data_IF_405453287239
#
_entry.id   IF_405453287239
#
_cell.length_a   1.000
_cell.length_b   1.000
_cell.length_c   1.000
_cell.angle_alpha   90.00
_cell.angle_beta   90.00
_cell.angle_gamma   90.00
#
_symmetry.space_group_name_H-M   'P 1'
#
loop_
_entity.id
_entity.type
_entity.pdbx_description
1 polymer ?
#
# COMPACT_ATOMS: atom_id res chain seq x y z
N UNK A 1 6.48 -22.77 -1.66
CA UNK A 1 7.37 -22.32 -2.98
C UNK A 1 6.92 -20.45 -2.76
N UNK A 2 5.92 -19.77 -2.83
CA UNK A 2 5.27 -18.36 -2.60
C UNK A 2 5.83 -17.60 -1.71
N UNK A 3 6.19 -18.15 -0.05
CA UNK A 3 6.98 -17.60 1.07
C UNK A 3 7.99 -17.14 0.94
N UNK A 4 9.03 -18.26 0.07
CA UNK A 4 10.45 -18.13 -0.60
C UNK A 4 10.72 -17.08 -1.17
N UNK A 5 9.31 -16.58 -2.12
CA UNK A 5 9.76 -15.49 -3.16
C UNK A 5 9.45 -14.28 -2.06
N UNK A 6 8.50 -14.25 -1.49
CA UNK A 6 7.48 -13.16 -0.59
C UNK A 6 8.95 -12.64 0.27
N UNK A 7 9.80 -13.77 0.76
CA UNK A 7 10.99 -13.45 1.53
C UNK A 7 12.45 -13.18 1.20
N UNK A 8 12.55 -13.52 0.16
CA UNK A 8 13.86 -12.96 -0.61
C UNK A 8 13.52 -11.89 -1.49
N UNK A 9 12.28 -11.61 -1.83
CA UNK A 9 12.67 -10.26 -2.50
C UNK A 9 12.37 -9.35 -1.08
N UNK A 10 11.41 -9.44 0.03
CA UNK A 10 11.90 -8.81 1.24
C UNK A 10 13.62 -8.62 1.96
N UNK A 11 14.30 -9.47 1.66
CA UNK A 11 15.54 -9.45 1.98
C UNK A 11 16.12 -8.47 1.20
N UNK A 12 15.64 -9.16 -0.49
CA UNK A 12 16.62 -8.41 -1.46
C UNK A 12 16.45 -6.70 -1.41
N UNK A 13 14.95 -6.37 -1.00
CA UNK A 13 14.65 -4.47 -0.97
C UNK A 13 15.35 -4.19 0.15
N UNK A 14 15.25 -4.99 1.29
CA UNK A 14 16.06 -4.83 2.28
C UNK A 14 17.78 -4.05 2.19
N UNK A 15 18.24 -5.30 1.12
CA UNK A 15 20.03 -4.95 0.99
C UNK A 15 19.71 -4.29 -0.38
N UNK A 16 18.79 -4.06 -1.30
CA UNK A 16 19.44 -3.25 -2.56
C UNK A 16 19.11 -2.00 -2.59
N UNK A 17 19.95 -1.03 -2.41
CA UNK A 17 20.21 -0.02 -1.82
C UNK A 17 19.69 1.30 -2.69
N UNK A 18 19.15 1.11 -3.95
CA UNK A 18 18.26 2.23 -4.98
C UNK A 18 17.50 1.52 -6.15
N UNK A 19 16.59 1.23 -5.98
CA UNK A 19 15.93 0.93 -6.92
C UNK A 19 14.73 1.88 -7.43
N UNK A 20 14.65 2.56 -6.61
CA UNK A 20 13.23 3.50 -7.03
C UNK A 20 13.72 4.05 -8.61
N UNK A 21 14.98 4.82 -9.19
CA UNK A 21 15.05 4.71 -10.59
C UNK A 21 14.11 4.11 -11.12
N UNK A 22 14.32 2.94 -11.26
CA UNK A 22 13.73 1.93 -12.17
C UNK A 22 12.36 1.76 -11.83
N UNK A 23 11.44 2.16 -10.84
CA UNK A 23 10.46 1.84 -10.18
C UNK A 23 9.35 3.03 -10.82
N UNK A 24 9.33 3.45 -12.17
CA UNK A 24 8.92 4.32 -12.78
C UNK A 24 7.75 3.68 -13.85
N UNK A 25 6.72 3.70 -13.49
CA UNK A 25 5.29 3.20 -14.15
C UNK A 25 5.11 4.18 -15.30
N UNK A 26 6.08 5.15 -15.73
CA UNK A 26 5.50 5.96 -17.19
C UNK A 26 5.41 5.41 -18.15
N UNK A 27 5.91 4.08 -18.66
CA UNK A 27 5.28 3.00 -19.67
C UNK A 27 3.91 2.87 -19.61
N UNK A 28 2.71 3.02 -18.55
CA UNK A 28 1.68 2.67 -18.25
C UNK A 28 0.98 3.71 -18.24
N UNK A 29 1.70 4.82 -18.21
CA UNK A 29 1.23 6.45 -18.11
C UNK A 29 1.17 6.64 -19.26
N UNK A 30 1.92 6.48 -20.14
CA UNK A 30 2.08 7.24 -21.95
C UNK A 30 1.39 5.74 -22.66
N UNK A 31 0.88 4.49 -22.25
CA UNK A 31 -0.15 4.27 -22.50
C UNK A 31 -1.60 4.51 -22.73
N UNK A 32 -2.08 4.59 -20.64
CA UNK A 32 -2.89 5.57 -20.99
C UNK A 32 -3.58 6.43 -21.91
N UNK A 33 -2.42 7.47 -22.37
CA UNK A 33 -2.23 8.57 -22.37
C UNK A 33 -2.30 8.70 -24.33
N UNK A 34 -1.87 7.95 -24.53
CA UNK A 34 -2.09 7.23 -26.03
C UNK A 34 -3.13 6.71 -26.31
N UNK A 35 -3.61 6.04 -25.50
CA UNK A 35 -4.67 5.12 -25.36
C UNK A 35 -6.09 6.22 -25.74
N UNK A 36 -6.41 7.45 -24.64
CA UNK A 36 -6.68 8.34 -24.52
C UNK A 36 -6.57 9.28 -25.60
N UNK A 37 -5.75 9.69 -25.99
CA UNK A 37 -5.44 10.75 -27.35
C UNK A 37 -6.05 9.99 -28.29
N UNK A 38 -6.22 8.65 -28.74
CA UNK A 38 -6.53 7.80 -29.92
C UNK A 38 -8.44 7.26 -29.69
N UNK A 39 -8.36 7.18 -28.85
CA UNK A 39 -10.26 6.77 -28.62
C UNK A 39 -11.00 7.32 -27.19
N UNK A 40 -10.13 8.57 -26.61
CA UNK A 40 -10.87 9.49 -25.64
C UNK A 40 -12.28 9.99 -26.46
N UNK A 41 -12.14 10.16 -27.33
CA UNK A 41 -13.20 10.84 -27.88
C UNK A 41 -14.67 10.23 -28.35
N UNK A 42 -14.79 8.39 -27.94
CA UNK A 42 -15.83 7.51 -27.84
C UNK A 42 -16.17 7.02 -26.24
N UNK A 43 -17.47 7.37 -25.82
CA UNK A 43 -18.19 7.51 -25.23
C UNK A 43 -18.32 5.88 -24.74
N UNK A 44 -17.61 4.79 -24.61
CA UNK A 44 -17.00 3.69 -24.33
C UNK A 44 -15.91 3.89 -23.79
N UNK A 45 -15.33 4.64 -23.72
CA UNK A 45 -14.04 4.51 -23.51
C UNK A 45 -13.79 5.49 -22.10
N UNK A 46 -14.84 6.60 -21.68
CA UNK A 46 -14.91 7.26 -20.39
C UNK A 46 -15.91 6.72 -19.71
N UNK A 47 -15.99 5.23 -19.92
CA UNK A 47 -16.87 3.97 -18.85
C UNK A 47 -15.80 3.31 -18.57
N UNK A 48 -16.12 2.83 -17.33
CA UNK A 48 -15.48 1.41 -16.64
C UNK A 48 -14.59 -0.10 -18.05
N UNK A 49 -15.86 0.12 -18.88
CA UNK A 49 -15.28 -0.47 -19.94
C UNK A 49 -14.10 -0.17 -20.20
N UNK A 50 -13.42 0.88 -20.81
CA UNK A 50 -12.46 1.81 -21.33
C UNK A 50 -10.93 0.86 -19.57
N UNK A 51 -11.65 1.21 -18.87
CA UNK A 51 -10.83 0.89 -17.54
C UNK A 51 -10.29 -0.99 -17.64
N UNK A 52 -11.26 -1.78 -18.09
CA UNK A 52 -11.30 -2.96 -18.13
C UNK A 52 -10.54 -3.24 -18.91
N UNK A 53 -10.23 -2.93 -20.89
CA UNK A 53 -9.52 -3.10 -21.61
C UNK A 53 -8.14 -2.51 -21.39
N UNK A 54 -7.72 -1.42 -20.50
CA UNK A 54 -6.42 -0.75 -20.42
C UNK A 54 -5.86 -1.48 -19.42
N UNK A 55 -6.43 -2.41 -18.83
CA UNK A 55 -5.86 -3.29 -17.17
C UNK A 55 -5.37 -4.54 -18.20
N UNK A 56 -6.34 -4.99 -18.75
CA UNK A 56 -6.60 -6.48 -19.49
C UNK A 56 -4.89 -6.78 -20.50
N UNK A 57 -4.95 -5.71 -21.22
CA UNK A 57 -3.90 -5.66 -21.66
C UNK A 57 -2.24 -6.02 -21.16
N UNK A 58 -1.73 -4.91 -19.98
CA UNK A 58 -0.67 -5.61 -19.40
C UNK A 58 -0.84 -6.58 -18.23
N UNK A 59 -1.94 -7.02 -17.90
CA UNK A 59 -2.24 -8.42 -17.40
C UNK A 59 -2.06 -9.48 -18.42
N UNK A 60 -2.50 -9.32 -19.59
CA UNK A 60 -2.50 -10.60 -20.50
C UNK A 60 -1.10 -11.13 -20.69
N UNK A 61 -0.70 -9.69 -21.10
CA UNK A 61 0.68 -9.66 -22.05
C UNK A 61 1.87 -10.43 -20.85
N UNK A 62 1.55 -10.17 -19.33
CA UNK A 62 2.27 -10.38 -18.64
C UNK A 62 2.20 -12.36 -18.37
N UNK A 63 1.33 -12.49 -18.39
CA UNK A 63 0.70 -13.93 -18.10
C UNK A 63 0.55 -14.40 -19.31
N UNK A 64 0.62 -13.66 -20.08
CA UNK A 64 1.69 -14.73 -21.67
C UNK A 64 3.04 -15.31 -21.39
N UNK A 65 3.32 -14.22 -21.09
CA UNK A 65 5.14 -14.42 -20.82
C UNK A 65 5.96 -15.20 -20.01
N UNK A 66 4.70 -15.24 -18.63
CA UNK A 66 4.56 -16.63 -17.61
C UNK A 66 4.54 -17.44 -17.98
N UNK A 67 3.40 -17.69 -19.21
CA UNK A 67 3.17 -18.96 -19.60
C UNK A 67 4.45 -19.09 -20.63
N UNK A 68 5.02 -18.69 -21.70
CA UNK A 68 6.11 -18.84 -22.15
C UNK A 68 7.24 -19.31 -21.48
N UNK A 69 7.53 -18.67 -20.17
CA UNK A 69 9.00 -18.73 -19.17
C UNK A 69 8.80 -20.07 -18.90
N UNK A 70 7.41 -20.98 -18.26
CA UNK A 70 6.91 -21.91 -17.74
C UNK A 70 7.55 -22.87 -18.42
N UNK A 71 7.58 -23.04 -19.61
CA UNK A 71 8.06 -24.27 -21.03
C UNK A 71 9.74 -24.33 -20.73
N UNK A 72 10.56 -22.82 -20.17
CA UNK A 72 11.86 -23.00 -21.13
C UNK A 72 12.38 -24.00 -19.61
N UNK A 73 12.42 -23.05 -18.20
CA UNK A 73 13.31 -23.10 -16.82
C UNK A 73 12.81 -22.56 -15.61
N UNK A 74 12.70 -23.50 -14.49
CA UNK A 74 11.96 -22.89 -13.52
C UNK A 74 12.98 -22.14 -12.83
N UNK A 75 14.52 -22.19 -13.19
CA UNK A 75 15.30 -20.96 -12.57
C UNK A 75 14.98 -20.07 -12.88
N UNK A 76 14.36 -19.26 -14.20
CA UNK A 76 14.50 -18.36 -14.78
C UNK A 76 13.41 -17.64 -14.69
N UNK A 77 11.51 -18.48 -14.28
CA UNK A 77 10.14 -18.16 -13.62
C UNK A 77 10.64 -17.54 -12.59
N UNK A 78 11.67 -18.18 -11.41
CA UNK A 78 11.75 -17.50 -10.21
C UNK A 78 12.32 -16.49 -10.02
N UNK A 79 13.70 -16.28 -11.01
CA UNK A 79 13.82 -14.90 -11.23
C UNK A 79 13.39 -14.03 -11.65
N UNK A 80 12.39 -13.92 -12.47
CA UNK A 80 11.49 -13.22 -13.26
C UNK A 80 10.14 -12.88 -12.35
N UNK A 81 9.71 -13.59 -11.25
CA UNK A 81 8.75 -13.51 -10.14
C UNK A 81 9.39 -12.75 -9.42
N UNK A 82 10.65 -12.95 -8.75
CA UNK A 82 10.79 -12.20 -7.91
C UNK A 82 11.40 -10.72 -8.30
N UNK A 83 11.50 -10.51 -9.70
CA UNK A 83 11.68 -9.21 -10.12
C UNK A 83 10.92 -8.64 -10.65
N UNK A 84 9.43 -9.27 -10.54
CA UNK A 84 8.23 -8.12 -10.82
C UNK A 84 7.69 -7.75 -9.20
N UNK A 85 8.15 -8.73 -8.65
CA UNK A 85 7.73 -8.49 -6.76
C UNK A 85 8.43 -7.43 -6.42
N UNK A 86 9.71 -7.40 -6.45
CA UNK A 86 10.49 -6.03 -6.18
C UNK A 86 10.43 -5.12 -7.23
N UNK A 87 9.99 -5.28 -8.19
CA UNK A 87 9.26 -3.94 -9.21
C UNK A 87 8.23 -3.52 -8.63
N UNK A 88 7.07 -3.91 -7.98
CA UNK A 88 5.85 -3.46 -7.16
C UNK A 88 5.67 -3.33 -5.75
N UNK A 89 6.87 -3.93 -5.06
CA UNK A 89 6.97 -4.18 -3.35
C UNK A 89 8.18 -3.11 -3.14
N UNK A 90 7.75 -1.79 -2.64
CA UNK A 90 8.67 -1.36 -1.90
C UNK A 90 9.05 -0.94 -0.33
N UNK A 91 9.38 -1.96 0.47
CA UNK A 91 9.19 -1.87 1.81
C UNK A 91 10.14 -0.86 2.58
N UNK A 92 11.44 -0.62 2.20
CA UNK A 92 12.70 0.57 2.50
C UNK A 92 12.12 1.62 2.37
N UNK A 93 11.39 2.31 1.79
CA UNK A 93 10.90 3.76 1.61
C UNK A 93 9.93 3.95 2.59
N UNK A 94 9.23 2.85 3.30
CA UNK A 94 8.50 3.44 4.48
C UNK A 94 9.04 3.16 6.00
N UNK A 95 9.93 2.90 5.95
CA UNK A 95 11.21 2.57 7.06
C UNK A 95 12.21 3.99 7.17
N UNK A 96 12.72 4.33 5.79
CA UNK A 96 13.60 5.17 5.88
C UNK A 96 12.50 6.79 6.22
N UNK A 97 11.27 6.97 5.17
CA UNK A 97 10.49 8.01 5.81
C UNK A 97 10.18 8.26 7.37
N UNK A 98 10.01 7.06 8.23
CA UNK A 98 9.72 6.33 9.58
C UNK A 98 10.93 6.92 10.36
N UNK A 99 12.15 6.53 9.96
CA UNK A 99 13.40 6.95 10.64
C UNK A 99 13.64 8.62 10.36
N UNK A 100 13.60 8.96 9.51
CA UNK A 100 13.45 9.96 8.65
C UNK A 100 12.62 11.47 9.57
N UNK A 101 11.46 10.73 9.84
CA UNK A 101 10.39 11.31 10.55
C UNK A 101 11.11 11.85 12.26
N UNK A 102 11.50 10.21 12.89
CA UNK A 102 11.76 10.48 14.18
C UNK A 102 13.30 11.05 14.08
N UNK A 103 14.47 11.14 13.32
CA UNK A 103 15.22 12.27 13.10
C UNK A 103 14.92 13.51 13.38
N UNK A 104 13.98 13.84 12.05
CA UNK A 104 13.34 15.06 11.94
C UNK A 104 12.13 15.69 13.57
N UNK A 105 11.94 14.61 14.39
CA UNK A 105 11.36 14.77 15.67
C UNK A 105 12.43 15.32 16.55
N UNK A 106 13.65 15.07 16.90
CA UNK A 106 14.66 14.54 17.22
C UNK A 106 15.36 16.24 17.17
N UNK A 107 15.64 17.20 15.91
CA UNK A 107 15.99 17.90 15.62
C UNK A 107 14.89 19.04 15.49
N UNK A 108 15.19 20.27 15.13
CA UNK A 108 13.99 21.51 15.03
C UNK A 108 14.13 21.83 13.81
N UNK A 109 14.20 20.98 13.09
CA UNK A 109 14.74 21.55 11.40
C UNK A 109 13.24 20.61 10.56
N UNK A 110 12.14 21.63 11.00
CA UNK A 110 11.23 21.40 10.38
C UNK A 110 10.26 21.37 9.19
N UNK A 111 11.38 21.31 8.18
CA UNK A 111 10.74 21.72 6.40
C UNK A 111 10.72 20.99 5.73
N UNK A 112 11.75 19.99 5.49
CA UNK A 112 12.08 18.73 4.54
C UNK A 112 10.44 17.41 5.01
N UNK A 113 10.29 17.46 5.85
CA UNK A 113 9.58 16.32 6.01
C UNK A 113 8.15 16.87 5.57
N UNK A 114 7.80 18.48 6.14
CA UNK A 114 6.80 18.82 6.01
C UNK A 114 6.00 19.13 4.30
N UNK A 115 6.93 19.14 3.49
CA UNK A 115 6.70 19.43 2.15
C UNK A 115 6.05 18.10 1.33
N UNK A 116 6.80 16.98 1.76
CA UNK A 116 6.39 15.38 1.59
C UNK A 116 4.78 15.02 2.28
N UNK A 117 5.09 15.20 3.36
CA UNK A 117 3.62 14.92 4.30
C UNK A 117 2.26 16.19 3.19
N UNK A 118 2.33 17.23 3.13
CA UNK A 118 1.42 17.83 2.65
C UNK A 118 0.94 17.65 1.02
N UNK A 119 1.70 17.38 0.26
CA UNK A 119 1.43 16.98 -0.77
C UNK A 119 0.50 15.54 -0.70
N UNK A 120 0.48 14.87 0.56
CA UNK A 120 0.41 13.39 0.21
C UNK A 120 -1.50 13.44 0.68
N UNK A 121 -2.20 14.13 1.74
CA UNK A 121 -3.27 13.83 1.60
C UNK A 121 -4.33 15.16 1.86
N UNK A 122 -5.20 16.32 1.38
CA UNK A 122 -6.20 16.82 2.07
C UNK A 122 -6.97 16.09 2.39
N UNK A 123 -7.31 14.62 1.85
CA UNK A 123 -8.45 13.97 2.23
C UNK A 123 -8.38 12.77 3.66
N UNK A 124 -6.99 13.10 3.97
CA UNK A 124 -6.88 12.20 5.33
C UNK A 124 -6.91 12.81 6.11
N UNK A 125 -6.16 13.98 6.36
CA UNK A 125 -6.44 15.33 7.04
C UNK A 125 -7.73 15.72 8.05
N UNK A 126 -8.26 14.94 8.93
CA UNK A 126 -9.49 16.08 9.56
C UNK A 126 -8.60 17.56 9.66
N UNK A 127 -9.85 18.49 9.97
CA UNK A 127 -9.66 19.90 10.36
C UNK A 127 -8.82 20.05 11.27
N UNK A 128 -8.80 19.53 12.78
CA UNK A 128 -8.55 18.88 14.01
C UNK A 128 -7.11 17.98 14.42
N UNK A 129 -6.98 17.82 13.30
CA UNK A 129 -5.27 16.35 13.75
C UNK A 129 -4.39 17.16 13.54
N UNK A 130 -3.13 16.72 14.68
CA UNK A 130 -1.32 17.25 15.19
C UNK A 130 -0.97 16.58 13.66
N UNK A 131 0.13 17.43 13.65
CA UNK A 131 1.22 17.45 12.30
C UNK A 131 1.67 15.83 12.52
N UNK A 132 1.76 15.23 13.78
CA UNK A 132 2.15 13.74 14.30
C UNK A 132 0.97 12.75 13.50
N UNK A 133 0.17 12.82 13.98
CA UNK A 133 -1.35 11.95 13.36
C UNK A 133 -1.26 11.83 11.78
N UNK A 134 -0.69 13.22 11.07
CA UNK A 134 -1.01 13.28 9.98
C UNK A 134 0.23 12.49 9.39
N UNK A 135 1.32 12.67 10.04
CA UNK A 135 2.50 11.50 9.50
C UNK A 135 2.36 10.37 9.73
N UNK A 136 1.51 10.12 11.31
CA UNK A 136 1.13 8.40 11.37
C UNK A 136 0.18 7.53 10.56
N UNK A 137 -0.98 8.70 10.21
CA UNK A 137 -1.87 8.05 8.84
C UNK A 137 -0.98 7.44 7.33
N UNK A 138 -0.26 9.02 7.22
CA UNK A 138 0.35 8.95 6.18
C UNK A 138 1.36 7.45 5.64
N UNK A 139 2.08 7.54 7.49
CA UNK A 139 2.98 6.19 7.06
C UNK A 139 1.84 4.75 7.20
N UNK A 140 0.66 4.98 7.82
CA UNK A 140 -0.10 3.34 8.00
C UNK A 140 -0.46 3.38 6.15
N UNK A 141 -0.72 4.31 5.14
CA UNK A 141 -1.04 4.26 4.23
C UNK A 141 -0.57 3.49 3.15
N UNK A 142 0.62 4.40 3.48
CA UNK A 142 2.14 3.62 2.93
C UNK A 142 2.16 2.26 2.98
N UNK A 143 2.56 1.68 4.37
CA UNK A 143 2.60 0.82 4.59
C UNK A 143 1.75 -0.62 4.07
N UNK A 144 0.43 0.16 4.21
CA UNK A 144 -0.95 -0.72 3.48
C UNK A 144 -0.54 -0.86 2.22
N UNK A 145 -0.60 0.55 1.12
CA UNK A 145 0.00 -0.11 -0.17
C UNK A 145 1.15 -0.69 -0.78
N UNK A 146 2.04 -0.73 -0.05
CA UNK A 146 3.23 -1.44 -0.72
C UNK A 146 3.49 -2.72 -0.23
N UNK A 147 3.03 -2.86 1.12
CA UNK A 147 3.38 -4.28 1.87
C UNK A 147 2.37 -4.99 1.98
N UNK A 148 1.36 -4.97 2.91
CA UNK A 148 0.27 -5.78 2.91
C UNK A 148 -0.77 -5.91 2.14
N UNK A 149 -1.39 -4.94 0.93
CA UNK A 149 -1.59 -5.33 -0.22
C UNK A 149 -0.68 -5.95 -0.72
N UNK A 150 0.46 -5.66 -1.39
CA UNK A 150 0.96 -6.59 -2.03
C UNK A 150 1.53 -8.43 -2.11
N UNK A 151 1.35 -8.40 -0.42
CA UNK A 151 1.56 -9.62 0.18
C UNK A 151 0.57 -10.17 -0.26
N UNK A 152 -0.96 -9.46 0.42
CA UNK A 152 -2.45 -10.00 0.24
C UNK A 152 -2.49 -10.91 -1.26
N UNK A 153 -2.30 -9.67 -2.06
CA UNK A 153 -3.10 -9.73 -3.55
C UNK A 153 -2.13 -10.90 -3.96
N UNK A 154 -0.27 -11.47 -3.76
CA UNK A 154 0.23 -12.49 -3.75
C UNK A 154 -0.43 -13.39 -3.54
N UNK A 155 -0.66 -13.88 -2.25
CA UNK A 155 -1.67 -15.01 -2.12
C UNK A 155 -2.88 -15.27 -2.60
N UNK A 156 -3.68 -14.18 -2.86
CA UNK A 156 -5.10 -14.82 -3.38
C UNK A 156 -5.16 -15.12 -4.92
N UNK A 157 -3.95 -13.94 -5.49
CA UNK A 157 -3.89 -13.87 -6.87
C UNK A 157 -2.69 -14.15 -7.74
N UNK A 158 -1.75 -14.40 -6.76
CA UNK A 158 -0.35 -14.83 -7.45
C UNK A 158 0.51 -13.45 -7.80
N UNK A 159 1.50 -13.33 -8.61
CA UNK A 159 2.51 -12.55 -9.21
C UNK A 159 0.65 -11.36 -10.09
N UNK A 160 0.11 -11.82 -10.57
CA UNK A 160 -1.03 -11.36 -11.72
C UNK A 160 -1.97 -10.00 -10.61
N UNK A 161 -1.66 -10.78 -9.30
CA UNK A 161 -2.76 -9.81 -8.72
C UNK A 161 -2.17 -8.58 -8.15
N UNK A 162 -0.76 -8.99 -7.53
CA UNK A 162 0.22 -7.92 -7.34
C UNK A 162 -0.04 -6.55 -8.51
N UNK A 163 0.48 -7.34 -9.59
CA UNK A 163 0.98 -6.32 -10.61
C UNK A 163 -0.55 -5.21 -11.12
N UNK A 164 -1.44 -6.28 -10.93
CA UNK A 164 -3.26 -5.70 -11.37
C UNK A 164 -3.38 -4.76 -10.23
N UNK A 165 -3.32 -4.75 -8.97
CA UNK A 165 -3.64 -3.62 -7.86
C UNK A 165 -2.57 -2.41 -7.90
N UNK A 166 -0.89 -3.01 -8.13
CA UNK A 166 0.22 -1.97 -8.72
C UNK A 166 -0.72 -0.69 -9.79
N UNK A 167 -1.04 -1.37 -10.86
CA UNK A 167 -1.72 -0.44 -12.14
C UNK A 167 -2.58 0.10 -11.59
N UNK A 168 -3.80 0.09 -11.14
CA UNK A 168 -4.75 0.25 -10.60
C UNK A 168 -4.69 1.52 -9.90
N UNK A 169 -3.45 1.58 -8.11
CA UNK A 169 -2.80 2.39 -7.41
C UNK A 169 -1.93 3.28 -8.52
N UNK A 170 -1.48 3.30 -9.35
CA UNK A 170 -0.80 4.07 -10.41
C UNK A 170 -1.43 4.98 -11.05
N UNK A 171 -2.61 4.11 -11.56
CA UNK A 171 -3.57 5.15 -12.20
C UNK A 171 -4.34 6.01 -11.59
N UNK A 172 -5.07 5.69 -10.32
CA UNK A 172 -5.48 6.48 -9.61
C UNK A 172 -4.79 7.61 -8.91
N UNK A 173 -3.36 7.56 -8.61
CA UNK A 173 -2.30 8.24 -8.33
C UNK A 173 -2.22 9.48 -9.24
N UNK A 174 -2.57 8.88 -10.62
CA UNK A 174 -2.44 10.47 -11.60
C UNK A 174 -3.65 10.79 -12.09
N UNK A 175 -4.85 9.96 -11.66
CA UNK A 175 -6.26 10.87 -12.30
C UNK A 175 -6.45 11.43 -10.85
N UNK A 176 -6.13 11.47 -9.51
CA UNK A 176 -6.08 11.99 -8.66
C UNK A 176 -7.21 13.42 -8.93
N UNK A 177 -6.40 14.62 -9.30
CA UNK A 177 -6.76 15.74 -9.92
C UNK A 177 -7.59 16.07 -11.13
N UNK A 178 -8.30 14.76 -11.86
CA UNK A 178 -8.83 14.44 -12.58
C UNK A 178 -10.06 14.30 -12.12
N UNK A 179 -11.87 14.77 -12.54
CA UNK A 179 -12.54 14.83 -12.34
C UNK A 179 -13.35 14.16 -13.48
N UNK A 180 -13.46 12.83 -13.79
CA UNK A 180 -13.89 12.15 -14.52
C UNK A 180 -14.89 11.28 -14.29
N UNK A 181 -15.74 10.67 -15.22
CA UNK A 181 -16.05 9.05 -14.91
C UNK A 181 -15.45 8.05 -14.77
N UNK A 182 -14.26 8.64 -15.89
CA UNK A 182 -13.08 7.14 -15.76
C UNK A 182 -11.63 7.27 -14.46
N UNK A 183 -11.74 8.39 -13.71
CA UNK A 183 -11.18 8.69 -12.42
C UNK A 183 -12.28 7.80 -11.35
N UNK A 184 -13.34 8.30 -11.52
CA UNK A 184 -14.18 7.83 -10.43
C UNK A 184 -14.76 6.15 -10.47
N UNK A 185 -14.31 5.74 -11.92
CA UNK A 185 -14.38 4.40 -12.08
C UNK A 185 -12.92 3.47 -11.47
N UNK A 186 -11.90 4.34 -11.62
CA UNK A 186 -10.53 4.27 -10.93
C UNK A 186 -10.40 3.94 -9.75
N UNK A 187 -11.23 5.28 -8.77
CA UNK A 187 -11.45 4.84 -7.45
C UNK A 187 -12.15 4.00 -6.79
N UNK A 188 -13.53 3.67 -7.68
CA UNK A 188 -14.09 2.19 -7.05
C UNK A 188 -13.70 1.25 -7.45
N UNK A 189 -12.55 1.34 -8.44
CA UNK A 189 -12.08 -0.15 -8.33
C UNK A 189 -10.63 -0.44 -7.30
N UNK A 190 -10.49 0.38 -7.32
CA UNK A 190 -9.10 0.33 -6.17
C UNK A 190 -9.82 0.51 -4.75
N UNK A 191 -10.87 1.31 -4.12
CA UNK A 191 -11.51 0.66 -2.93
C UNK A 191 -12.18 -0.76 -2.93
N UNK A 192 -12.55 -1.20 -3.98
CA UNK A 192 -12.28 -2.50 -3.99
C UNK A 192 -11.43 -3.71 -3.66
N UNK A 193 -10.42 -3.44 -4.11
CA UNK A 193 -9.08 -3.88 -4.10
C UNK A 193 -8.59 -3.73 -2.79
N UNK A 194 -8.62 -2.58 -2.21
CA UNK A 194 -8.25 -2.20 -0.53
C UNK A 194 -9.12 -2.62 0.13
N UNK A 195 -10.34 -3.18 0.33
CA UNK A 195 -11.26 -3.27 1.56
C UNK A 195 -10.69 -4.55 1.90
N UNK A 196 -10.74 -5.54 1.73
CA UNK A 196 -10.35 -7.09 1.88
C UNK A 196 -8.59 -6.90 2.48
N UNK A 197 -7.91 -5.88 1.98
CA UNK A 197 -6.51 -5.68 2.43
C UNK A 197 -6.06 -5.19 3.67
N UNK A 198 -7.22 -4.27 3.77
CA UNK A 198 -7.22 -3.13 5.02
C UNK A 198 -7.80 -3.36 5.86
N UNK A 199 -9.07 -4.53 5.76
CA UNK A 199 -9.24 -5.26 6.99
C UNK A 199 -8.60 -5.99 7.95
N UNK A 200 -7.75 -7.12 6.79
CA UNK A 200 -6.65 -7.88 7.51
C UNK A 200 -5.92 -7.20 8.41
N UNK A 201 -5.15 -5.98 7.18
CA UNK A 201 -4.75 -5.15 8.05
C UNK A 201 -4.91 -4.44 9.62
N UNK A 202 -6.31 -4.07 9.74
CA UNK A 202 -6.96 -3.46 10.70
C UNK A 202 -6.88 -4.31 12.00
N UNK A 203 -7.07 -6.03 11.40
CA UNK A 203 -7.56 -6.88 12.42
C UNK A 203 -5.80 -7.16 13.17
N UNK A 204 -4.92 -6.85 11.98
CA UNK A 204 -3.51 -7.23 12.31
C UNK A 204 -2.75 -6.19 13.21
N UNK A 205 -3.48 -4.49 13.13
CA UNK A 205 -2.89 -3.85 14.23
C UNK A 205 -3.68 -3.99 15.35
N UNK A 206 -4.98 -4.47 15.42
CA UNK A 206 -5.60 -4.29 16.54
C UNK A 206 -5.16 -5.79 17.17
N UNK A 207 -4.63 -6.53 16.55
CA UNK A 207 -4.02 -7.80 17.53
C UNK A 207 -2.56 -7.23 17.90
N UNK A 208 -2.11 -6.49 17.49
CA UNK A 208 -0.54 -6.51 17.89
C UNK A 208 -0.69 -4.95 18.81
N UNK A 209 -1.43 -4.29 18.84
CA UNK A 209 -1.86 -3.28 19.98
C UNK A 209 -2.41 -3.43 20.60
N UNK A 210 -3.16 -2.64 21.37
CA UNK A 210 -4.67 -2.07 22.31
C UNK A 210 -6.03 -2.34 21.51
N UNK A 211 -5.94 -4.08 21.67
CA UNK A 211 -6.85 -4.73 21.01
C UNK A 211 -8.57 -4.75 21.62
N UNK A 212 -8.59 -3.84 22.59
CA UNK A 212 -9.69 -3.15 23.70
C UNK A 212 -10.26 -1.83 22.94
N UNK A 213 -9.60 -1.20 22.70
CA UNK A 213 -9.74 0.40 21.98
C UNK A 213 -9.94 0.03 20.77
N UNK A 214 -8.98 -0.75 19.73
CA UNK A 214 -9.11 -0.93 18.28
C UNK A 214 -10.43 -1.88 18.09
N UNK A 215 -10.53 -2.87 18.57
CA UNK A 215 -12.60 -3.31 18.55
C UNK A 215 -13.72 -2.02 18.72
N UNK A 216 -13.11 -1.12 19.62
CA UNK A 216 -14.19 -0.38 20.06
C UNK A 216 -14.64 0.29 18.81
N UNK A 217 -13.32 1.11 18.35
CA UNK A 217 -13.04 1.90 16.94
C UNK A 217 -13.47 1.01 15.96
N UNK A 218 -13.26 0.03 15.45
CA UNK A 218 -13.60 -1.26 14.26
C UNK A 218 -15.41 -1.09 14.57
N UNK A 219 -15.89 -1.43 15.86
CA UNK A 219 -17.45 -1.42 15.55
C UNK A 219 -17.96 0.72 15.81
N UNK A 220 -17.35 1.05 15.61
CA UNK A 220 -17.79 2.16 15.72
C UNK A 220 -17.74 2.72 14.07
N UNK A 221 -16.93 2.51 13.54
CA UNK A 221 -16.53 2.72 11.76
C UNK A 221 -17.54 2.04 11.38
N UNK A 222 -18.03 2.51 10.28
CA UNK A 222 -19.15 1.30 9.11
C UNK A 222 -18.22 0.36 8.87
N UNK A 223 -17.73 -1.06 8.89
CA UNK A 223 -16.99 -2.24 8.54
C UNK A 223 -17.55 -2.03 6.84
N UNK A 224 -18.58 -1.39 6.51
CA UNK A 224 -18.82 -1.91 5.29
C UNK A 224 -18.63 -0.99 3.96
N UNK A 225 -18.58 0.10 4.53
CA UNK A 225 -17.85 1.28 3.97
C UNK A 225 -17.25 0.92 2.99
N UNK A 226 -16.71 1.24 1.92
CA UNK A 226 -16.12 1.29 1.05
C UNK A 226 -15.53 2.56 0.60
N UNK A 227 -16.14 3.46 0.76
CA UNK A 227 -15.25 5.04 0.28
C UNK A 227 -14.23 5.28 1.68
N UNK A 228 -14.89 4.88 3.04
CA UNK A 228 -14.50 5.14 3.88
C UNK A 228 -12.65 4.23 4.52
N UNK A 229 -12.37 3.44 3.72
CA UNK A 229 -11.37 2.49 3.91
C UNK A 229 -9.85 2.96 4.77
N UNK A 230 -9.82 3.98 4.31
CA UNK A 230 -8.20 4.25 4.51
C UNK A 230 -8.80 5.21 6.51
N UNK A 231 -9.67 5.83 6.78
CA UNK A 231 -10.09 6.50 7.54
C UNK A 231 -10.71 5.63 8.63
N UNK A 232 -11.12 4.08 8.27
CA UNK A 232 -11.58 3.25 9.09
C UNK A 232 -9.81 2.53 9.69
N UNK A 233 -8.60 2.83 8.73
CA UNK A 233 -7.60 2.19 8.96
C UNK A 233 -6.92 3.11 10.12
N UNK A 234 -6.68 4.25 9.56
CA UNK A 234 -6.13 5.04 10.59
C UNK A 234 -6.64 4.98 11.84
N UNK A 235 -7.62 5.28 11.80
CA UNK A 235 -9.32 5.40 13.27
C UNK A 235 -8.30 4.14 14.23
N UNK A 236 -8.52 2.93 13.36
CA UNK A 236 -7.75 1.89 13.81
C UNK A 236 -6.34 1.68 14.44
N UNK A 237 -5.65 2.12 13.30
CA UNK A 237 -4.18 1.95 13.75
C UNK A 237 -3.82 3.25 14.96
N UNK A 238 -4.53 4.32 15.20
CA UNK A 238 -4.61 5.26 16.42
C UNK A 238 -4.62 4.89 17.66
N UNK A 239 -6.18 4.31 17.51
CA UNK A 239 -6.46 3.68 18.57
C UNK A 239 -6.29 2.38 19.25
N UNK A 240 -5.52 1.82 18.56
CA UNK A 240 -4.45 0.28 18.71
C UNK A 240 -2.96 0.96 19.39
N UNK A 241 -2.67 2.59 19.16
CA UNK A 241 -1.30 2.46 19.31
C UNK A 241 -1.76 3.61 20.40
N UNK A 242 -3.32 3.93 20.85
CA UNK A 242 -3.58 4.64 22.26
C UNK A 242 -2.77 5.83 22.60
N UNK A 243 -2.20 6.63 21.14
CA UNK A 243 -2.35 7.85 21.24
C UNK A 243 -3.28 8.49 21.34
N UNK A 244 -2.84 9.65 22.59
CA UNK A 244 -3.46 10.66 23.12
C UNK A 244 -2.43 11.86 22.93
N UNK A 245 -3.42 12.85 22.19
CA UNK A 245 -2.42 14.06 21.78
C UNK A 245 -3.08 15.21 23.19
N UNK A 246 -1.82 15.04 24.61
CA UNK A 246 -2.46 16.10 25.21
C UNK A 246 -1.13 17.11 24.46
N UNK A 247 -1.88 18.39 24.33
CA UNK A 247 -1.22 19.79 23.62
C UNK A 247 0.04 20.27 23.88
N UNK A 248 0.86 19.43 25.14
CA UNK A 248 2.30 20.12 25.48
C UNK A 248 3.33 18.88 25.80
N UNK A 249 3.73 18.01 24.72
CA UNK A 249 4.45 17.05 25.23
C UNK A 249 5.54 17.31 24.76
N UNK A 250 6.61 17.17 25.43
CA UNK A 250 8.49 17.12 25.40
C UNK A 250 8.87 16.77 24.00
N UNK A 251 10.12 16.94 23.27
CA UNK A 251 10.76 16.51 22.45
C UNK A 251 11.07 15.06 22.87
N UNK A 252 11.07 14.82 23.74
CA UNK A 252 11.25 13.29 24.32
C UNK A 252 10.18 12.25 24.32
N UNK A 253 8.82 12.67 24.42
CA UNK A 253 7.72 11.58 23.83
C UNK A 253 7.47 11.91 22.73
N UNK A 254 7.23 12.55 22.08
CA UNK A 254 6.93 12.68 20.62
C UNK A 254 7.96 11.36 20.17
N UNK A 255 9.15 11.38 20.18
CA UNK A 255 10.32 10.23 20.31
C UNK A 255 9.97 9.01 20.41
N UNK A 256 9.52 9.17 21.31
CA UNK A 256 9.01 7.52 22.25
C UNK A 256 7.36 7.27 21.52
N UNK A 257 6.39 8.19 20.78
CA UNK A 257 5.47 7.79 20.34
C UNK A 257 6.00 7.43 19.23
N UNK A 258 6.60 7.56 18.35
CA UNK A 258 7.05 7.55 17.23
C UNK A 258 7.50 5.78 17.15
N UNK A 259 8.40 5.83 18.29
CA UNK A 259 8.87 5.00 18.34
C UNK A 259 8.22 3.34 18.59
N UNK A 260 7.39 3.93 19.69
CA UNK A 260 6.10 2.76 20.01
C UNK A 260 4.92 2.70 18.65
N UNK A 261 4.95 3.83 17.46
CA UNK A 261 4.34 3.35 16.57
C UNK A 261 5.22 2.09 15.45
N UNK A 262 6.43 2.95 15.41
CA UNK A 262 7.35 1.82 14.87
C UNK A 262 6.87 0.13 14.98
N UNK A 263 7.47 0.26 16.34
CA UNK A 263 7.05 -1.34 16.80
C UNK A 263 5.89 -1.75 16.60
N UNK A 264 4.74 -1.44 16.84
CA UNK A 264 3.37 -1.97 16.58
C UNK A 264 3.20 -1.86 14.77
N UNK A 265 3.92 -1.36 13.93
CA UNK A 265 3.80 -1.49 13.13
C UNK A 265 4.97 -3.15 12.46
N UNK A 266 5.98 -2.83 12.95
CA UNK A 266 6.84 -4.31 12.90
C UNK A 266 6.12 -5.36 13.64
N UNK A 267 5.51 -5.56 14.65
CA UNK A 267 4.83 -6.20 15.26
C UNK A 267 3.68 -6.81 14.67
N UNK A 268 3.19 -5.81 13.45
CA UNK A 268 1.92 -6.42 12.45
C UNK A 268 2.47 -7.08 11.38
N UNK A 269 3.63 -6.84 11.12
CA UNK A 269 4.06 -7.04 10.25
C UNK A 269 4.71 -9.06 10.05
N UNK A 270 5.26 -9.13 11.41
CA UNK A 270 5.82 -10.27 12.14
C UNK A 270 4.23 -11.47 12.21
N UNK A 271 3.42 -10.80 12.67
CA UNK A 271 1.90 -11.27 12.92
C UNK A 271 1.35 -12.21 11.55
N UNK A 272 1.66 -11.08 10.90
CA UNK A 272 0.81 -11.56 9.55
C UNK A 272 1.55 -12.45 8.51
N UNK A 273 3.17 -12.26 8.74
CA UNK A 273 3.65 -13.09 8.42
C UNK A 273 3.81 -14.52 8.69
N UNK A 274 3.41 -14.75 10.02
CA UNK A 274 3.62 -15.86 10.78
C UNK A 274 1.89 -16.25 9.94
N UNK A 275 1.23 -15.90 10.29
CA UNK A 275 -0.34 -15.82 9.66
C UNK A 275 0.08 -16.86 8.42
N UNK A 276 0.59 -15.59 7.64
CA UNK A 276 0.78 -16.68 5.93
C UNK A 276 1.51 -17.80 5.90
N UNK A 277 2.88 -18.00 7.03
CA UNK A 277 3.37 -19.32 6.76
C UNK A 277 2.47 -20.42 7.21
N UNK A 278 1.53 -20.41 8.33
CA UNK A 278 0.99 -21.16 8.80
C UNK A 278 -0.04 -21.56 7.74
N UNK A 279 -0.94 -20.59 7.20
CA UNK A 279 -2.07 -20.91 6.11
C UNK A 279 -1.31 -21.49 5.18
N UNK A 280 -0.11 -21.10 4.46
CA UNK A 280 1.32 -22.33 3.43
C UNK A 280 1.19 -23.47 3.76
N UNK A 281 1.57 -23.54 4.98
CA UNK A 281 1.87 -25.18 5.69
C UNK A 281 0.64 -26.17 5.73
N UNK A 282 -0.50 -25.54 6.41
CA UNK A 282 -1.63 -26.41 6.44
C UNK A 282 -2.23 -26.54 4.71
N UNK A 283 -1.70 -26.19 3.74
CA UNK A 283 -1.81 -27.15 2.27
C UNK A 283 -2.86 -26.48 1.84
N UNK A 284 -3.27 -25.19 2.28
CA UNK A 284 -4.34 -24.22 1.48
C UNK A 284 -4.15 -23.30 0.42
N UNK A 285 -2.80 -23.30 0.05
CA UNK A 285 -2.27 -22.61 -0.74
C UNK A 285 -2.29 -23.25 -2.30
#
# INVERSE_FOLDING_TARGET
>A
MTLIYIFITLVIDFIAVDLERFRKFNWFITLYESLNSNYGNNKYWDSGLGLIVLLAIPVAALSLFLFILSFLHIAIEIFFVISVLLYCMAPRKIFDQINDSIIAAGHEESDLVMETAHLIDREVSGASDNNDVVIMKSIFKETHTQILATVFWYLVLGITGVFLYRLVEKLHSELKDNSSEFSESVSILLNIFEWPSIRVFAIGLALAGNLVTAISALKKSQIFSLDANYSLLTTIGIAALQYSPDSDISNGEKSYWLNQFKFLITRTLIILLIFVAIMILSGVG
#
